data_IF_720396673961
#
_entry.id   IF_720396673961
#
_cell.length_a   1.000
_cell.length_b   1.000
_cell.length_c   1.000
_cell.angle_alpha   90.00
_cell.angle_beta   90.00
_cell.angle_gamma   90.00
#
_symmetry.space_group_name_H-M   'P 1'
#
loop_
_entity.id
_entity.type
_entity.pdbx_description
1 polymer ?
#
# COMPACT_ATOMS: atom_id res chain seq x y z
N UNK A 1 -25.07 -5.40 25.35
CA UNK A 1 -23.89 -6.10 24.93
C UNK A 1 -24.07 -6.47 23.22
N UNK A 2 -24.32 -7.53 22.73
CA UNK A 2 -24.87 -8.49 21.76
C UNK A 2 -25.32 -7.37 20.14
N UNK A 3 -26.15 -6.51 20.54
CA UNK A 3 -26.26 -5.33 19.58
C UNK A 3 -25.62 -4.14 19.07
N UNK A 4 -24.56 -4.15 19.63
CA UNK A 4 -23.74 -2.93 19.82
C UNK A 4 -22.28 -3.91 19.01
N UNK A 5 -21.76 -4.96 18.91
CA UNK A 5 -20.85 -6.14 18.30
C UNK A 5 -21.96 -6.36 17.09
N UNK A 6 -22.97 -6.83 16.79
CA UNK A 6 -23.71 -6.40 15.16
C UNK A 6 -23.58 -5.29 14.62
N UNK A 7 -23.56 -4.12 15.18
CA UNK A 7 -23.57 -2.86 14.43
C UNK A 7 -22.04 -2.62 13.96
N UNK A 8 -20.97 -3.59 14.85
CA UNK A 8 -19.71 -2.86 14.39
C UNK A 8 -19.68 -3.93 13.21
N UNK A 9 -19.31 -5.09 13.28
CA UNK A 9 -19.55 -6.11 12.24
C UNK A 9 -19.93 -5.66 10.52
N UNK A 10 -21.52 -5.16 10.98
CA UNK A 10 -21.92 -5.14 9.50
C UNK A 10 -21.51 -3.87 9.04
N UNK A 11 -20.55 -2.28 10.03
CA UNK A 11 -19.88 -1.02 9.43
C UNK A 11 -18.87 -1.48 9.11
N UNK A 12 -18.00 -2.95 9.48
CA UNK A 12 -17.12 -3.19 9.14
C UNK A 12 -17.27 -3.86 7.33
N UNK A 13 -17.93 -4.73 7.57
CA UNK A 13 -18.21 -5.58 5.92
C UNK A 13 -18.58 -4.01 5.24
N UNK A 14 -19.56 -3.31 5.70
CA UNK A 14 -19.68 -1.94 4.32
C UNK A 14 -18.65 -1.15 4.20
N UNK A 15 -17.25 -0.94 5.49
CA UNK A 15 -16.55 0.22 4.54
C UNK A 15 -15.61 -1.05 3.88
N UNK A 16 -15.20 -2.21 4.20
CA UNK A 16 -14.33 -2.92 3.42
C UNK A 16 -14.90 -3.24 2.08
N UNK A 17 -16.19 -3.09 1.37
CA UNK A 17 -16.81 -3.07 0.38
C UNK A 17 -16.61 -1.78 -0.73
N UNK A 18 -16.91 -0.58 0.49
CA UNK A 18 -17.05 0.54 -0.18
C UNK A 18 -15.13 0.59 -0.87
N UNK A 19 -14.23 0.33 -0.25
CA UNK A 19 -12.86 0.68 -0.28
C UNK A 19 -12.22 -0.16 -1.60
N UNK A 20 -13.02 -1.22 -1.22
CA UNK A 20 -12.64 -2.54 -2.65
C UNK A 20 -13.43 -2.30 -3.99
N UNK A 21 -14.46 -1.31 -3.70
CA UNK A 21 -15.00 -0.85 -4.74
C UNK A 21 -14.26 0.66 -5.37
N UNK A 22 -13.93 1.34 -4.36
CA UNK A 22 -12.94 2.60 -4.73
C UNK A 22 -11.71 2.02 -5.59
N UNK A 23 -11.06 0.84 -5.23
CA UNK A 23 -9.81 0.36 -5.73
C UNK A 23 -9.90 0.05 -7.06
N UNK A 24 -10.96 -0.40 -7.13
CA UNK A 24 -11.58 -1.18 -8.81
C UNK A 24 -11.76 -0.10 -9.45
N UNK A 25 -12.75 1.12 -9.25
CA UNK A 25 -12.71 2.17 -9.90
C UNK A 25 -11.46 2.57 -10.48
N UNK A 26 -10.68 3.03 -9.08
CA UNK A 26 -9.34 3.49 -9.58
C UNK A 26 -8.62 2.62 -9.94
N UNK A 27 -8.16 0.81 -9.97
CA UNK A 27 -7.81 0.36 -11.08
C UNK A 27 -8.40 0.06 -12.73
N UNK A 28 -9.42 0.70 -12.81
CA UNK A 28 -10.18 1.01 -14.03
C UNK A 28 -9.62 2.40 -14.88
N UNK A 29 -9.49 2.69 -13.82
CA UNK A 29 -9.19 4.37 -14.31
C UNK A 29 -7.80 4.61 -14.55
N UNK A 30 -7.15 3.99 -14.07
CA UNK A 30 -5.51 3.71 -14.32
C UNK A 30 -5.24 2.67 -15.34
N UNK A 31 -6.28 1.71 -15.74
CA UNK A 31 -5.96 0.64 -16.60
C UNK A 31 -6.67 1.62 -18.08
N UNK A 32 -6.97 2.61 -18.08
CA UNK A 32 -7.43 2.97 -18.88
C UNK A 32 -6.26 4.48 -19.72
N UNK A 33 -5.86 4.85 -18.35
CA UNK A 33 -4.74 5.67 -18.66
C UNK A 33 -3.29 5.01 -19.32
N UNK A 34 -3.58 3.97 -18.71
CA UNK A 34 -1.81 2.86 -19.17
C UNK A 34 -2.24 2.56 -20.74
N UNK A 35 -3.96 2.32 -21.19
CA UNK A 35 -4.24 1.92 -22.57
C UNK A 35 -4.12 2.86 -23.61
N UNK A 36 -4.42 4.18 -22.90
CA UNK A 36 -4.23 5.87 -23.45
C UNK A 36 -2.91 5.84 -24.28
N UNK A 37 -2.22 5.58 -22.79
CA UNK A 37 -0.62 5.86 -22.76
C UNK A 37 0.15 4.68 -23.98
N UNK A 38 -0.53 3.38 -24.35
CA UNK A 38 0.45 2.48 -24.68
C UNK A 38 -0.32 2.82 -26.29
N UNK A 39 -1.65 3.04 -26.21
CA UNK A 39 -2.38 2.95 -28.19
C UNK A 39 -1.90 4.52 -28.44
N UNK A 40 -1.67 5.32 -27.85
CA UNK A 40 -0.95 6.81 -28.95
C UNK A 40 0.31 5.92 -29.85
N UNK A 41 1.00 5.19 -29.44
CA UNK A 41 2.05 4.58 -30.58
C UNK A 41 1.70 4.04 -31.72
N UNK A 42 0.23 2.99 -31.54
CA UNK A 42 -0.63 2.37 -32.44
C UNK A 42 -1.29 3.29 -33.57
N UNK A 43 -2.21 4.48 -32.71
CA UNK A 43 -2.93 5.40 -33.78
C UNK A 43 -1.94 6.29 -34.49
N UNK A 44 -0.67 6.11 -34.61
CA UNK A 44 0.35 6.90 -35.34
C UNK A 44 0.22 8.20 -35.03
N UNK A 45 0.22 8.86 -33.93
CA UNK A 45 -0.32 10.17 -33.43
C UNK A 45 1.46 10.65 -32.91
N UNK A 46 2.93 9.91 -33.77
CA UNK A 46 3.86 9.68 -33.51
C UNK A 46 4.82 10.85 -34.19
N UNK A 47 3.60 11.84 -34.80
CA UNK A 47 3.85 12.72 -36.05
C UNK A 47 3.37 14.64 -35.28
N UNK A 48 3.15 13.93 -34.36
CA UNK A 48 2.30 15.73 -33.47
C UNK A 48 3.39 15.97 -32.42
N UNK A 49 4.22 17.17 -32.83
CA UNK A 49 4.64 17.41 -31.66
C UNK A 49 4.68 17.72 -30.55
N UNK A 50 4.60 17.02 -28.96
CA UNK A 50 4.55 17.40 -27.64
C UNK A 50 3.62 16.39 -27.34
N UNK A 51 2.77 15.04 -28.21
CA UNK A 51 2.28 14.15 -27.89
C UNK A 51 2.36 13.42 -27.11
N UNK A 52 4.19 12.97 -27.07
CA UNK A 52 4.87 12.28 -26.15
C UNK A 52 4.56 12.45 -24.64
N UNK A 53 4.63 13.90 -24.08
CA UNK A 53 4.44 14.78 -22.74
C UNK A 53 3.12 13.33 -22.23
N UNK A 54 1.80 14.58 -23.19
CA UNK A 54 0.91 13.72 -22.47
C UNK A 54 0.86 12.39 -22.85
N UNK A 55 1.18 11.41 -23.80
CA UNK A 55 1.44 9.84 -23.05
C UNK A 55 1.78 9.63 -21.84
N UNK A 56 3.24 10.55 -21.99
CA UNK A 56 4.43 9.82 -20.56
C UNK A 56 3.10 10.38 -18.86
N UNK A 57 2.05 11.41 -19.43
CA UNK A 57 1.44 12.10 -18.22
C UNK A 57 0.62 10.96 -18.07
N UNK A 58 -0.32 10.39 -18.89
CA UNK A 58 -1.55 9.32 -18.71
C UNK A 58 -0.65 8.30 -17.94
N UNK A 59 0.47 7.69 -18.22
CA UNK A 59 1.30 6.56 -17.48
C UNK A 59 1.52 6.80 -16.38
N UNK A 60 2.58 7.93 -16.08
CA UNK A 60 2.35 8.41 -14.48
C UNK A 60 1.07 8.37 -13.85
N UNK A 61 -0.46 9.04 -14.42
CA UNK A 61 -0.85 8.31 -13.56
C UNK A 61 -2.09 7.49 -13.59
N UNK A 62 -1.64 6.36 -14.89
CA UNK A 62 -1.89 5.16 -14.53
C UNK A 62 -1.18 4.47 -13.17
N UNK A 63 -0.20 4.72 -13.57
CA UNK A 63 0.90 4.09 -12.47
C UNK A 63 0.80 4.32 -10.88
N UNK A 64 0.40 5.89 -10.69
CA UNK A 64 -0.60 6.10 -9.36
C UNK A 64 -1.76 5.64 -9.12
N UNK A 65 -2.70 5.54 -10.11
CA UNK A 65 -3.78 4.79 -9.56
C UNK A 65 -3.94 3.86 -9.57
N UNK A 66 -2.53 2.96 -10.13
CA UNK A 66 -2.82 1.27 -9.43
C UNK A 66 -2.16 1.05 -8.52
N UNK A 67 -1.06 2.41 -7.96
CA UNK A 67 -0.30 2.01 -6.42
C UNK A 67 -1.21 2.17 -5.60
N UNK A 68 -2.02 2.88 -5.63
CA UNK A 68 -3.40 3.58 -4.73
C UNK A 68 -4.01 2.36 -4.13
N UNK A 69 -4.76 1.57 -5.70
CA UNK A 69 -5.40 1.02 -6.02
C UNK A 69 -4.86 -0.61 -5.01
N UNK A 70 -3.65 -0.81 -5.18
CA UNK A 70 -2.90 -1.71 -5.42
C UNK A 70 -2.70 -1.90 -3.07
N UNK A 71 -2.64 -0.48 -2.86
CA UNK A 71 -2.37 -0.40 -1.40
C UNK A 71 -4.17 -0.49 -0.44
N UNK A 72 -5.10 0.10 -1.44
CA UNK A 72 -6.15 -0.27 -0.59
C UNK A 72 -6.97 -1.73 -0.76
N UNK A 73 -6.78 -2.57 -1.69
CA UNK A 73 -6.72 -3.80 -1.37
C UNK A 73 -6.00 -4.78 -1.04
N UNK A 74 -4.68 -4.24 -0.37
CA UNK A 74 -3.94 -4.83 0.55
C UNK A 74 -4.82 -4.33 2.09
N UNK A 75 -5.33 -3.36 2.26
CA UNK A 75 -5.44 -2.69 3.35
C UNK A 75 -7.08 -3.09 3.77
N UNK A 76 -7.95 -3.31 2.91
CA UNK A 76 -9.32 -3.74 2.64
C UNK A 76 -8.90 -5.47 3.58
N UNK A 77 -7.82 -6.07 2.71
CA UNK A 77 -7.32 -7.66 3.63
C UNK A 77 -6.97 -7.74 4.94
N UNK A 78 -6.49 -6.68 5.56
CA UNK A 78 -6.09 -6.50 7.22
C UNK A 78 -7.22 -6.25 7.97
N UNK A 79 -7.54 -7.19 9.24
CA UNK A 79 -7.92 -7.40 10.17
C UNK A 79 -8.35 -5.64 10.85
N UNK A 80 -9.57 -5.52 11.23
CA UNK A 80 -10.01 -4.14 11.71
C UNK A 80 -8.87 -3.71 13.26
N UNK A 81 -8.38 -3.25 13.30
CA UNK A 81 -7.61 -2.68 14.60
C UNK A 81 -6.06 -3.45 15.07
N UNK A 82 -5.79 -4.24 13.85
CA UNK A 82 -4.06 -4.79 13.41
C UNK A 82 -3.31 -3.33 13.38
N UNK A 83 -2.30 -3.40 14.48
CA UNK A 83 -1.57 -2.54 14.63
C UNK A 83 -0.46 -2.22 13.39
N UNK A 84 -0.20 -1.29 12.75
CA UNK A 84 0.61 -1.12 11.08
C UNK A 84 2.16 -1.77 12.17
N UNK A 85 2.84 -2.71 11.57
CA UNK A 85 4.20 -2.79 11.98
C UNK A 85 4.78 -1.76 11.13
N UNK A 86 5.75 -1.89 11.99
CA UNK A 86 7.25 -1.37 11.17
C UNK A 86 7.45 -1.32 9.84
N UNK A 87 7.79 -2.77 9.17
CA UNK A 87 8.05 -2.95 8.38
C UNK A 87 6.76 -2.50 6.92
N UNK A 88 5.58 -2.61 7.47
CA UNK A 88 4.26 -1.88 6.78
C UNK A 88 4.63 -0.65 6.32
N UNK A 89 5.09 0.23 7.27
CA UNK A 89 5.30 1.78 7.62
C UNK A 89 6.48 1.79 6.25
N UNK A 90 7.47 1.18 6.54
CA UNK A 90 8.37 1.49 5.69
C UNK A 90 7.81 1.00 4.23
N UNK A 91 7.33 0.13 3.82
CA UNK A 91 6.81 -0.41 2.64
C UNK A 91 5.66 0.33 1.96
N UNK A 92 4.95 1.22 2.63
CA UNK A 92 4.70 2.58 1.99
C UNK A 92 5.45 3.68 1.60
N UNK A 93 6.13 4.09 2.20
CA UNK A 93 7.28 4.53 2.32
C UNK A 93 8.50 4.23 0.78
N UNK A 94 8.75 3.49 0.94
CA UNK A 94 9.22 2.52 -0.57
C UNK A 94 8.48 2.69 -1.42
N UNK A 95 7.53 2.68 -1.88
CA UNK A 95 6.79 2.95 -2.77
C UNK A 95 5.89 4.19 -2.92
N UNK A 96 5.40 5.10 -1.95
CA UNK A 96 5.74 6.68 -2.43
C UNK A 96 7.53 7.22 -2.79
N UNK A 97 8.66 6.68 -2.18
CA UNK A 97 9.81 7.29 -3.24
C UNK A 97 9.63 6.69 -4.44
N UNK A 98 9.32 5.18 -5.00
CA UNK A 98 9.52 4.54 -6.07
C UNK A 98 8.67 5.40 -7.05
N UNK A 99 7.48 6.25 -6.48
CA UNK A 99 6.55 6.88 -7.33
C UNK A 99 7.21 8.33 -7.79
N UNK A 100 7.89 8.86 -6.99
CA UNK A 100 8.29 10.06 -6.88
C UNK A 100 9.54 9.79 -7.72
N UNK A 101 10.57 8.70 -7.97
CA UNK A 101 11.67 8.59 -9.46
C UNK A 101 10.75 8.12 -10.41
N UNK A 102 9.61 7.74 -10.56
CA UNK A 102 9.11 7.37 -11.86
C UNK A 102 8.58 8.72 -12.42
N UNK A 103 7.91 9.51 -11.39
CA UNK A 103 7.96 10.95 -11.68
C UNK A 103 8.63 11.80 -12.72
N UNK A 104 9.84 11.66 -11.40
CA UNK A 104 10.98 12.61 -11.76
C UNK A 104 11.67 11.91 -13.36
N UNK A 105 11.56 10.71 -13.30
CA UNK A 105 12.45 10.36 -14.63
C UNK A 105 11.70 10.98 -15.96
N UNK A 106 10.25 10.42 -15.46
CA UNK A 106 9.23 10.25 -16.38
C UNK A 106 9.02 11.83 -16.85
N UNK A 107 8.86 12.92 -16.16
CA UNK A 107 9.25 14.37 -16.70
C UNK A 107 10.86 15.01 -17.12
N UNK A 108 11.39 14.18 -16.93
CA UNK A 108 13.51 14.44 -17.18
C UNK A 108 12.77 14.73 -18.80
N UNK A 109 12.54 14.63 -19.84
CA UNK A 109 12.16 14.83 -21.29
C UNK A 109 11.57 16.06 -20.89
N UNK A 110 10.51 16.10 -20.20
CA UNK A 110 9.73 17.56 -20.03
C UNK A 110 10.67 19.02 -19.71
N UNK A 111 11.61 18.24 -18.48
CA UNK A 111 12.51 19.27 -17.62
C UNK A 111 13.63 19.66 -18.44
N UNK A 112 13.97 19.31 -19.95
CA UNK A 112 14.68 19.54 -20.85
C UNK A 112 15.93 18.99 -20.10
N UNK A 113 16.12 17.73 -18.97
CA UNK A 113 17.63 17.49 -18.64
C UNK A 113 17.72 16.19 -19.25
N UNK A 114 17.65 15.92 -20.48
CA UNK A 114 17.65 15.19 -21.25
C UNK A 114 18.26 15.25 -22.48
N UNK A 115 19.70 16.15 -22.49
CA UNK A 115 20.25 15.78 -23.95
C UNK A 115 20.28 15.85 -25.59
N UNK A 116 19.29 16.92 -25.86
CA UNK A 116 19.06 17.15 -26.93
C UNK A 116 18.67 18.76 -27.32
N UNK A 117 19.72 19.93 -27.20
CA UNK A 117 18.91 20.96 -27.55
C UNK A 117 19.02 21.53 -29.06
N UNK A 118 18.54 20.14 -30.07
CA UNK A 118 18.85 20.82 -31.36
C UNK A 118 17.47 20.24 -32.15
N UNK A 119 17.21 21.45 -32.62
CA UNK A 119 16.12 21.88 -33.02
C UNK A 119 15.71 20.99 -34.71
N UNK A 120 16.33 19.73 -34.77
CA UNK A 120 16.32 18.98 -35.80
C UNK A 120 16.02 17.72 -36.08
N UNK A 121 15.69 16.72 -34.56
CA UNK A 121 14.73 15.46 -34.49
C UNK A 121 13.35 15.88 -34.16
N UNK A 122 12.43 15.00 -35.13
CA UNK A 122 11.21 15.46 -35.01
C UNK A 122 10.39 14.28 -34.03
N UNK A 123 11.60 13.96 -33.30
CA UNK A 123 10.69 12.61 -32.21
C UNK A 123 11.01 13.12 -31.07
N UNK A 124 10.36 13.45 -29.89
CA UNK A 124 10.74 13.07 -28.46
C UNK A 124 11.36 11.68 -28.04
N UNK A 125 12.68 11.67 -27.85
CA UNK A 125 13.19 10.03 -28.16
C UNK A 125 13.62 9.91 -26.46
N UNK A 126 12.45 8.74 -25.88
CA UNK A 126 12.43 8.50 -24.54
C UNK A 126 14.14 7.92 -24.08
N UNK A 127 14.55 8.82 -23.74
CA UNK A 127 16.00 8.39 -23.31
C UNK A 127 16.49 7.31 -22.47
N UNK A 128 17.34 6.08 -22.73
CA UNK A 128 17.91 5.01 -21.96
C UNK A 128 17.58 5.52 -20.46
N UNK A 129 18.03 6.65 -19.83
CA UNK A 129 17.65 6.94 -18.60
C UNK A 129 16.60 7.44 -18.39
N UNK A 130 15.47 7.51 -18.46
CA UNK A 130 14.30 7.91 -18.78
C UNK A 130 13.66 6.52 -18.61
N UNK A 131 14.15 5.40 -18.94
CA UNK A 131 13.04 4.19 -18.97
C UNK A 131 13.69 3.44 -17.92
N UNK A 132 15.21 3.84 -17.47
CA UNK A 132 15.47 3.27 -16.58
C UNK A 132 15.04 3.67 -14.77
N UNK A 133 14.98 4.56 -15.25
CA UNK A 133 14.55 5.67 -13.87
C UNK A 133 12.72 5.02 -13.66
N UNK A 134 12.22 5.05 -14.67
CA UNK A 134 10.29 4.70 -14.48
C UNK A 134 10.69 3.25 -13.85
N UNK A 135 11.26 2.36 -14.37
CA UNK A 135 11.95 1.24 -14.03
C UNK A 135 12.40 0.67 -12.36
N UNK A 136 12.92 1.36 -12.27
CA UNK A 136 13.61 1.32 -11.17
C UNK A 136 12.54 1.65 -10.25
N UNK A 137 11.64 3.06 -10.42
CA UNK A 137 9.99 3.51 -9.44
C UNK A 137 9.43 2.34 -9.35
N UNK A 138 8.72 1.61 -10.78
CA UNK A 138 7.87 0.49 -10.20
C UNK A 138 8.22 -0.29 -9.72
N UNK A 139 10.27 -0.82 -9.78
CA UNK A 139 10.49 -1.99 -8.82
C UNK A 139 10.78 -1.54 -7.25
N UNK A 140 10.55 -0.11 -7.01
CA UNK A 140 10.61 -0.01 -5.61
C UNK A 140 9.05 0.14 -4.93
N UNK A 141 7.95 0.40 -6.32
CA UNK A 141 6.88 0.37 -5.98
C UNK A 141 6.25 -1.12 -5.36
N UNK A 142 6.71 -2.32 -6.32
CA UNK A 142 6.43 -3.16 -6.07
C UNK A 142 6.80 -4.18 -4.83
N UNK A 143 8.63 -3.09 -4.55
CA UNK A 143 9.48 -4.42 -3.44
C UNK A 143 8.16 -3.40 -2.26
N UNK A 144 7.90 -2.06 -2.17
CA UNK A 144 7.42 -1.60 -1.03
C UNK A 144 6.11 -2.24 -0.85
N UNK A 145 5.37 -2.97 -1.68
CA UNK A 145 4.17 -3.31 -1.57
C UNK A 145 4.19 -5.02 -1.11
N UNK A 146 5.19 -5.33 -1.77
CA UNK A 146 5.38 -6.79 -1.07
C UNK A 146 5.67 -6.80 0.46
N UNK A 147 6.53 -5.68 0.93
CA UNK A 147 6.92 -5.57 1.86
C UNK A 147 5.39 -5.10 3.01
N UNK A 148 4.83 -4.83 2.52
CA UNK A 148 2.90 -3.87 3.01
C UNK A 148 2.65 -5.64 3.06
N UNK A 149 2.61 -6.18 2.16
CA UNK A 149 1.63 -7.75 2.25
C UNK A 149 2.65 -8.29 3.19
N UNK A 150 3.68 -8.64 3.25
CA UNK A 150 4.47 -9.45 4.10
C UNK A 150 4.34 -9.48 5.74
N UNK A 151 4.22 -8.51 5.95
CA UNK A 151 4.10 -7.61 7.51
C UNK A 151 3.01 -7.89 8.32
N UNK A 152 2.11 -8.79 7.87
CA UNK A 152 1.07 -9.34 8.38
C UNK A 152 1.49 -10.48 9.27
N UNK A 153 3.23 -10.46 9.69
CA UNK A 153 3.18 -11.52 10.12
C UNK A 153 3.14 -11.35 11.90
N UNK A 154 2.01 -12.52 12.90
CA UNK A 154 1.78 -11.94 14.01
C UNK A 154 2.83 -11.71 15.11
N UNK A 155 2.64 -10.32 15.46
CA UNK A 155 3.97 -10.13 16.52
C UNK A 155 4.00 -10.67 17.69
N UNK A 156 4.07 -11.47 18.49
CA UNK A 156 3.63 -11.82 19.36
C UNK A 156 3.53 -10.94 20.42
N UNK A 157 2.59 -11.27 21.51
CA UNK A 157 2.33 -10.37 22.70
C UNK A 157 3.48 -9.64 23.32
N UNK A 158 3.44 -8.40 23.64
CA UNK A 158 4.63 -7.07 23.93
C UNK A 158 4.97 -7.97 25.07
N UNK A 159 6.35 -7.96 25.21
CA UNK A 159 7.00 -8.63 26.65
C UNK A 159 6.37 -8.15 27.80
N UNK A 160 5.92 -6.78 27.55
CA UNK A 160 5.53 -6.55 29.23
C UNK A 160 3.86 -7.20 29.58
N UNK A 161 3.01 -7.43 28.29
CA UNK A 161 2.16 -8.50 28.51
C UNK A 161 2.65 -9.88 28.77
N UNK A 162 3.72 -10.20 28.47
CA UNK A 162 4.34 -11.42 28.53
C UNK A 162 4.47 -11.35 30.30
N UNK A 163 5.19 -10.67 30.75
CA UNK A 163 5.51 -10.62 31.86
C UNK A 163 4.27 -10.12 33.05
N UNK A 164 3.39 -9.58 32.51
CA UNK A 164 2.27 -9.23 33.65
C UNK A 164 1.45 -10.35 33.56
N UNK A 165 1.33 -11.54 32.38
CA UNK A 165 0.51 -12.42 32.43
C UNK A 165 0.90 -13.43 33.26
N UNK A 166 2.53 -13.78 33.25
CA UNK A 166 3.51 -14.83 34.12
C UNK A 166 3.21 -14.28 35.86
N UNK A 167 3.73 -12.58 35.67
CA UNK A 167 3.17 -12.24 37.33
C UNK A 167 1.76 -12.48 37.86
N UNK A 168 1.02 -12.35 37.37
CA UNK A 168 -0.38 -12.98 37.57
C UNK A 168 -0.67 -14.48 37.62
N UNK A 169 0.00 -15.33 37.22
CA UNK A 169 0.17 -16.47 37.07
C UNK A 169 0.87 -16.91 38.21
N UNK A 170 1.95 -16.41 38.60
CA UNK A 170 2.69 -16.44 40.02
C UNK A 170 1.57 -16.09 41.30
N UNK A 171 0.99 -14.99 41.27
CA UNK A 171 0.24 -14.56 42.19
C UNK A 171 -0.95 -15.13 42.53
N UNK A 172 -1.23 -15.99 41.16
CA UNK A 172 -2.55 -17.00 41.61
C UNK A 172 -2.38 -18.34 42.66
N UNK A 173 -0.89 -18.49 42.00
CA UNK A 173 -0.21 -20.15 42.76
C UNK A 173 0.11 -19.73 44.05
N UNK A 174 0.38 -18.17 44.77
CA UNK A 174 0.62 -18.30 45.89
C UNK A 174 -0.59 -17.69 46.61
N UNK A 175 -1.66 -17.44 46.03
CA UNK A 175 -2.96 -17.24 47.04
C UNK A 175 -3.16 -18.84 47.78
N UNK A 176 -3.81 -18.89 48.98
CA UNK A 176 -4.06 -20.16 49.90
C UNK A 176 -5.57 -20.28 48.97
N UNK A 177 -5.52 -21.61 49.14
CA UNK A 177 -6.83 -22.02 48.78
C UNK A 177 -8.45 -21.09 49.48
N UNK A 178 -8.85 -20.42 48.63
CA UNK A 178 -10.02 -19.92 49.48
C UNK A 178 -11.13 -21.37 49.90
N UNK A 179 -11.22 -21.37 51.26
CA UNK A 179 -12.63 -22.46 51.34
C UNK A 179 -12.22 -23.57 51.61
N UNK A 180 -11.49 -24.07 52.94
CA UNK A 180 -12.10 -25.23 53.87
C UNK A 180 -12.77 -24.34 54.68
N UNK A 181 -14.02 -24.05 55.11
CA UNK A 181 -14.39 -23.63 56.64
C UNK A 181 -14.23 -25.25 57.00
N UNK A 182 -13.59 -26.10 57.79
CA UNK A 182 -14.17 -26.80 58.70
C UNK A 182 -15.59 -26.36 59.76
N UNK A 183 -16.58 -27.43 59.70
CA UNK A 183 -17.51 -26.95 60.61
C UNK A 183 -16.97 -26.99 62.11
N UNK A 184 -16.73 -26.36 62.58
CA UNK A 184 -16.01 -26.32 64.08
C UNK A 184 -17.12 -27.16 64.81
N UNK A 185 -17.03 -28.34 65.33
CA UNK A 185 -17.40 -29.52 66.15
C UNK A 185 -18.29 -28.34 67.11
N UNK A 186 -19.64 -29.02 67.07
CA UNK A 186 -20.39 -28.21 68.04
C UNK A 186 -21.03 -29.56 68.83
N UNK A 187 -21.32 -29.54 70.05
CA UNK A 187 -21.32 -30.57 71.25
C UNK A 187 -23.26 -31.52 71.59
#
# INVERSE_FOLDING_TARGET
MSTLIGYQAMNQHFKNRIRLIVALLLSLVGAVALLVSLGARALGQDITPGFGAWQMLFLLVGITCFTVAGFLVLQSRRLPNAPRSLQAEIGVRLAATGLVFAYVSGFADLLSIGTHPHANYPRPFVGWLQISGILLGILSILVGMLLYHTSRGRRPASSLEFLIANGQAEARQAAPPAGTETPALEE
#
